data_IF_887480905270
#
_entry.id   IF_887480905270
#
_cell.length_a   1.000
_cell.length_b   1.000
_cell.length_c   1.000
_cell.angle_alpha   90.00
_cell.angle_beta   90.00
_cell.angle_gamma   90.00
#
_symmetry.space_group_name_H-M   'P 1'
#
loop_
_entity.id
_entity.type
_entity.pdbx_description
1 polymer ?
#
# COMPACT_ATOMS: atom_id res chain seq x y z
N UNK A 1 25.44 -20.23 -5.29
CA UNK A 1 23.69 -19.72 -4.64
C UNK A 1 23.36 -20.45 -3.05
N UNK A 2 23.72 -19.42 -2.54
CA UNK A 2 23.52 -19.83 -1.00
C UNK A 2 22.37 -20.51 -0.76
N UNK A 3 22.27 -21.82 0.16
CA UNK A 3 20.55 -21.76 0.22
C UNK A 3 19.67 -20.66 1.17
N UNK A 4 18.63 -21.06 0.59
CA UNK A 4 17.48 -19.87 1.19
C UNK A 4 17.79 -20.40 2.79
N UNK A 5 18.34 -19.17 3.57
CA UNK A 5 17.52 -19.17 5.10
C UNK A 5 16.66 -19.82 5.46
N UNK A 6 16.20 -20.62 6.61
CA UNK A 6 14.86 -20.97 7.60
C UNK A 6 13.86 -20.41 7.55
N UNK A 7 14.50 -18.89 7.41
CA UNK A 7 13.00 -17.77 7.60
C UNK A 7 12.58 -17.50 6.36
N UNK A 8 13.44 -17.68 5.03
CA UNK A 8 13.13 -17.03 3.27
C UNK A 8 11.32 -17.87 3.25
N UNK A 9 10.91 -18.73 3.57
CA UNK A 9 9.37 -19.48 3.47
C UNK A 9 8.53 -19.09 4.61
N UNK A 10 8.97 -18.64 5.41
CA UNK A 10 7.30 -18.68 6.40
C UNK A 10 6.40 -17.09 6.13
N UNK A 11 5.33 -17.63 6.08
CA UNK A 11 4.08 -16.70 5.76
C UNK A 11 4.46 -15.84 6.14
N UNK A 12 4.23 -14.37 5.84
CA UNK A 12 4.15 -12.97 6.07
C UNK A 12 3.35 -11.86 5.83
N UNK A 13 3.22 -10.98 6.49
CA UNK A 13 2.39 -10.13 5.95
C UNK A 13 2.99 -8.39 5.68
N UNK A 14 2.66 -8.17 4.22
CA UNK A 14 3.27 -6.86 4.03
C UNK A 14 2.10 -5.55 4.25
N UNK A 15 2.11 -4.73 5.27
CA UNK A 15 1.37 -3.62 5.29
C UNK A 15 1.67 -2.62 4.47
N UNK A 16 0.99 -2.22 3.93
CA UNK A 16 1.02 -0.67 2.84
C UNK A 16 0.27 0.18 2.99
N UNK A 17 0.35 1.37 2.35
CA UNK A 17 -0.43 2.45 2.16
C UNK A 17 0.23 3.31 1.24
N UNK A 18 -0.23 4.22 0.11
CA UNK A 18 0.06 5.34 -0.87
C UNK A 18 -0.56 6.59 -0.02
N UNK A 19 0.33 7.37 -0.48
CA UNK A 19 -0.27 8.61 -0.50
C UNK A 19 -0.28 9.33 -1.75
N UNK A 20 -1.08 10.10 -3.14
CA UNK A 20 -1.13 9.67 -4.05
C UNK A 20 -1.67 11.49 -4.41
N UNK A 21 -1.14 11.83 -5.77
CA UNK A 21 -1.81 13.32 -6.32
C UNK A 21 -3.36 13.59 -6.04
N UNK A 22 -3.86 12.20 -6.14
CA UNK A 22 -5.62 12.41 -6.30
C UNK A 22 -6.51 10.97 -5.87
N UNK A 23 -7.67 10.99 -6.02
CA UNK A 23 -8.60 9.89 -5.80
C UNK A 23 -8.66 8.97 -7.38
N UNK A 24 -8.24 8.87 -8.14
CA UNK A 24 -8.15 8.03 -9.30
C UNK A 24 -7.15 7.38 -9.64
N UNK A 25 -6.87 6.39 -8.85
CA UNK A 25 -6.01 5.27 -9.15
C UNK A 25 -5.42 5.05 -10.79
N UNK A 26 -6.45 4.99 -11.56
CA UNK A 26 -6.66 5.20 -13.39
C UNK A 26 -5.31 6.56 -13.85
N UNK A 27 -5.52 7.64 -13.28
CA UNK A 27 -5.07 8.56 -13.95
C UNK A 27 -4.16 9.38 -12.73
N UNK A 28 -4.46 9.79 -11.66
CA UNK A 28 -3.64 10.02 -10.76
C UNK A 28 -2.01 9.22 -10.17
N UNK A 29 -1.24 9.80 -9.77
CA UNK A 29 0.44 9.60 -9.97
C UNK A 29 0.42 8.93 -7.84
N UNK A 30 1.17 8.42 -7.62
CA UNK A 30 1.52 8.00 -5.99
C UNK A 30 2.50 9.35 -6.28
N UNK A 31 2.00 9.67 -4.87
CA UNK A 31 3.43 10.48 -4.51
C UNK A 31 4.62 10.45 -3.34
N UNK A 32 4.05 8.88 -2.39
CA UNK A 32 4.13 8.73 -1.46
C UNK A 32 4.06 7.18 -1.43
N UNK A 33 5.31 6.19 -0.88
CA UNK A 33 4.59 4.80 -0.46
C UNK A 33 5.26 4.41 0.96
N UNK A 34 4.85 3.84 1.68
CA UNK A 34 5.19 3.65 2.97
C UNK A 34 4.84 2.09 3.25
N UNK A 35 5.55 0.94 3.17
CA UNK A 35 5.28 -0.45 3.82
C UNK A 35 5.79 -0.80 4.90
N UNK A 36 5.50 -2.21 5.28
CA UNK A 36 6.85 -2.63 6.97
C UNK A 36 5.95 -4.09 6.65
N UNK A 37 6.78 -4.90 6.83
CA UNK A 37 6.59 -6.38 6.90
C UNK A 37 6.49 -6.92 8.33
N UNK A 38 5.43 -7.75 8.73
CA UNK A 38 5.46 -8.58 9.60
C UNK A 38 5.79 -10.40 9.93
N UNK A 39 5.83 -10.88 10.96
CA UNK A 39 5.17 -11.78 11.12
C UNK A 39 3.83 -12.17 10.88
N UNK A 40 3.10 -13.54 11.32
CA UNK A 40 2.03 -13.63 11.48
C UNK A 40 1.28 -13.34 13.09
N UNK A 41 2.02 -12.92 13.54
CA UNK A 41 1.88 -12.20 14.96
C UNK A 41 1.96 -11.36 15.37
N UNK A 42 1.98 -10.17 13.75
CA UNK A 42 2.30 -8.61 13.80
C UNK A 42 3.89 -8.32 14.22
N UNK A 43 4.98 -9.57 14.68
CA UNK A 43 6.15 -8.41 15.20
C UNK A 43 7.05 -8.06 13.75
N UNK A 44 7.32 -6.73 13.65
CA UNK A 44 7.87 -6.21 12.67
C UNK A 44 9.25 -7.12 12.36
N UNK A 45 8.88 -7.23 11.23
CA UNK A 45 10.33 -8.04 10.31
C UNK A 45 10.92 -7.16 9.53
N UNK A 46 12.27 -6.88 9.42
CA UNK A 46 12.95 -6.10 8.33
C UNK A 46 12.51 -4.46 8.54
N UNK A 47 13.25 -3.52 7.61
CA UNK A 47 13.44 -2.64 7.70
C UNK A 47 12.19 -2.04 6.81
N UNK A 48 11.26 -0.69 7.20
CA UNK A 48 10.31 0.16 6.57
C UNK A 48 10.94 0.64 5.45
N UNK A 49 10.00 0.82 4.48
CA UNK A 49 10.07 0.69 2.86
C UNK A 49 9.54 2.30 2.90
N UNK A 50 9.76 3.84 2.96
CA UNK A 50 9.58 4.46 2.70
C UNK A 50 10.17 5.58 1.57
N UNK A 51 9.38 5.97 0.66
CA UNK A 51 9.39 6.64 -0.53
C UNK A 51 8.96 7.03 -1.60
N UNK A 52 9.32 8.24 -1.87
CA UNK A 52 8.71 9.16 -2.87
C UNK A 52 8.65 9.13 -3.96
N UNK A 53 7.76 9.12 -5.07
CA UNK A 53 7.83 9.61 -6.20
C UNK A 53 7.82 10.57 -6.94
N UNK A 54 8.50 11.53 -7.86
CA UNK A 54 8.63 12.17 -8.33
C UNK A 54 7.64 12.43 -9.42
N UNK A 55 7.07 13.98 -9.09
CA UNK A 55 6.12 13.84 -10.19
C UNK A 55 6.12 13.98 -11.64
N UNK A 56 5.77 13.43 -12.60
CA UNK A 56 5.48 13.18 -14.13
C UNK A 56 5.55 14.99 -14.55
N UNK A 57 6.33 15.44 -15.96
CA UNK A 57 6.36 16.32 -15.95
C UNK A 57 5.03 17.19 -16.64
N UNK A 58 4.04 16.15 -16.74
CA UNK A 58 2.81 16.06 -17.94
C UNK A 58 1.44 16.32 -17.02
N UNK A 59 1.79 15.91 -15.46
CA UNK A 59 0.61 15.87 -14.75
C UNK A 59 0.98 17.13 -13.61
N UNK A 60 -0.16 17.77 -13.30
CA UNK A 60 -0.72 18.82 -12.46
C UNK A 60 -1.27 17.91 -10.94
N UNK A 61 -0.90 17.87 -10.05
CA UNK A 61 -1.62 17.47 -8.75
C UNK A 61 -2.76 18.09 -8.34
N UNK A 62 -3.72 17.14 -7.71
CA UNK A 62 -4.92 18.02 -7.38
C UNK A 62 -4.43 18.52 -6.14
N UNK A 63 -4.48 19.86 -5.69
CA UNK A 63 -4.18 20.54 -4.84
C UNK A 63 -5.16 20.02 -3.59
N UNK A 64 -5.83 19.62 -3.50
CA UNK A 64 -6.80 19.41 -2.60
C UNK A 64 -5.86 18.03 -1.65
N UNK A 65 -5.42 16.88 -2.51
CA UNK A 65 -4.89 16.18 -2.23
C UNK A 65 -3.74 16.28 -1.44
N UNK A 66 -2.59 17.95 -1.60
CA UNK A 66 -1.63 18.34 -1.53
C UNK A 66 -1.83 18.85 0.39
N UNK A 67 -3.19 19.44 0.06
CA UNK A 67 -3.49 20.02 1.30
C UNK A 67 -3.85 18.51 2.34
N UNK A 68 -4.17 17.41 2.05
CA UNK A 68 -4.92 16.35 2.52
C UNK A 68 -3.40 15.66 3.14
N UNK A 69 -2.39 15.27 2.46
CA UNK A 69 -1.27 14.37 2.40
C UNK A 69 0.13 15.25 3.00
N UNK A 70 -0.15 16.64 3.11
CA UNK A 70 0.81 17.40 3.15
C UNK A 70 2.37 17.40 2.73
N UNK A 71 2.14 16.71 1.32
CA UNK A 71 3.09 16.58 0.18
C UNK A 71 3.05 17.61 -0.74
N UNK A 72 3.71 18.36 -0.80
CA UNK A 72 4.20 19.21 -2.32
C UNK A 72 5.13 18.60 -3.55
N UNK A 73 4.31 18.71 -4.69
CA UNK A 73 5.24 18.07 -5.55
C UNK A 73 6.72 18.64 -5.99
N UNK A 74 6.95 19.64 -4.98
CA UNK A 74 8.40 19.94 -4.76
C UNK A 74 9.14 19.19 -3.98
N UNK A 75 9.06 18.57 -2.36
CA UNK A 75 9.49 17.77 -2.10
C UNK A 75 9.30 16.50 -2.50
N UNK A 76 8.38 15.76 -3.43
CA UNK A 76 8.43 14.60 -3.49
C UNK A 76 9.50 14.88 -5.16
N UNK A 77 9.60 15.88 -5.76
CA UNK A 77 10.67 16.25 -6.96
C UNK A 77 12.36 16.28 -6.59
N UNK A 78 12.23 16.62 -5.12
CA UNK A 78 13.77 16.40 -4.22
C UNK A 78 14.20 15.43 -3.62
N UNK A 79 13.27 14.53 -3.01
CA UNK A 79 13.59 13.30 -2.47
C UNK A 79 13.22 11.91 -3.12
N UNK A 80 12.30 12.66 -4.45
CA UNK A 80 11.67 10.68 -4.72
C UNK A 80 12.88 10.38 -5.96
N UNK A 81 12.01 9.02 -6.04
CA UNK A 81 12.33 8.37 -7.37
C UNK A 81 11.85 8.74 -8.44
N UNK A 82 12.23 8.52 -9.54
CA UNK A 82 11.16 8.19 -10.78
C UNK A 82 10.50 7.07 -10.80
N UNK A 83 9.42 7.18 -11.39
CA UNK A 83 8.34 6.12 -10.94
C UNK A 83 8.71 4.71 -11.19
N UNK A 84 9.37 4.84 -12.34
CA UNK A 84 10.44 3.18 -12.68
C UNK A 84 10.80 2.12 -11.28
N UNK A 85 12.06 2.91 -10.95
CA UNK A 85 12.52 3.23 -9.49
C UNK A 85 12.10 3.11 -8.36
N UNK A 86 10.40 3.47 -8.09
CA UNK A 86 9.72 3.69 -7.11
C UNK A 86 9.12 2.22 -6.75
N UNK A 87 8.50 2.11 -8.32
CA UNK A 87 7.69 0.88 -8.43
C UNK A 87 8.31 -0.36 -8.68
N UNK A 88 9.31 -0.21 -9.21
CA UNK A 88 10.43 -1.52 -8.81
C UNK A 88 10.82 -1.65 -7.50
N UNK A 89 10.79 -1.11 -6.54
CA UNK A 89 11.03 -1.21 -5.02
C UNK A 89 9.98 -1.96 -4.33
N UNK A 90 8.66 -1.07 -4.40
CA UNK A 90 7.45 -1.98 -4.28
C UNK A 90 7.21 -3.13 -4.82
N UNK A 91 7.68 -3.29 -5.91
CA UNK A 91 7.39 -4.61 -6.76
C UNK A 91 8.35 -5.78 -6.02
N UNK A 92 9.67 -5.35 -5.18
CA UNK A 92 10.33 -6.34 -5.01
C UNK A 92 9.81 -6.77 -3.64
N UNK A 93 9.16 -5.78 -2.75
CA UNK A 93 8.46 -6.24 -1.73
C UNK A 93 7.18 -7.28 -1.75
N UNK A 94 6.38 -7.15 -2.64
CA UNK A 94 5.33 -7.17 -2.91
C UNK A 94 5.22 -8.87 -3.09
N UNK A 95 6.34 -9.09 -4.42
CA UNK A 95 7.02 -10.32 -5.19
C UNK A 95 7.54 -10.94 -3.83
N UNK A 96 7.84 -10.96 -2.47
CA UNK A 96 8.49 -12.37 -2.02
C UNK A 96 7.58 -13.20 -1.62
N UNK A 97 8.25 -14.82 -1.56
CA UNK A 97 7.09 -15.19 -1.90
C UNK A 97 6.56 -15.62 -0.09
N UNK A 98 5.13 -15.94 -0.05
CA UNK A 98 4.38 -16.30 1.08
C UNK A 98 3.95 -15.16 1.73
N UNK A 99 4.02 -14.26 0.91
CA UNK A 99 3.21 -12.79 1.03
C UNK A 99 1.82 -12.41 1.24
N UNK A 100 1.36 -12.01 2.20
CA UNK A 100 0.42 -11.39 2.46
C UNK A 100 0.34 -10.12 2.78
N UNK A 101 -0.18 -9.40 0.91
CA UNK A 101 -0.06 -7.85 0.74
C UNK A 101 -1.39 -7.44 1.40
N UNK A 102 -1.25 -6.55 2.10
CA UNK A 102 -2.27 -5.90 3.23
C UNK A 102 -2.71 -4.50 3.33
N UNK A 103 -3.55 -3.89 3.68
CA UNK A 103 -3.69 -2.55 3.97
C UNK A 103 -4.99 -2.15 4.41
N UNK A 104 -5.58 -0.89 4.53
CA UNK A 104 -6.62 0.14 4.78
C UNK A 104 -7.47 0.28 3.70
N UNK A 105 -8.48 -0.13 3.45
CA UNK A 105 -9.62 0.03 1.84
C UNK A 105 -8.55 0.42 1.06
N UNK A 106 -7.04 -0.79 0.83
CA UNK A 106 -6.15 -1.14 0.06
C UNK A 106 -6.29 -1.45 -1.00
N UNK A 107 -7.67 -2.83 -1.42
CA UNK A 107 -8.43 -3.94 -2.73
C UNK A 107 -8.67 -2.93 -3.09
N UNK A 108 -9.57 -1.59 -3.01
CA UNK A 108 -10.07 -0.74 -3.81
C UNK A 108 -10.06 0.29 -4.30
N UNK A 109 -8.44 0.82 -3.81
CA UNK A 109 -7.74 1.82 -4.01
C UNK A 109 -6.15 1.41 -4.35
N UNK A 110 -5.21 1.29 -3.27
CA UNK A 110 -4.34 1.46 -2.90
C UNK A 110 -3.33 0.06 -3.96
N UNK A 111 -4.11 -1.47 -4.50
CA UNK A 111 -4.23 -2.18 -4.88
C UNK A 111 -4.03 -1.72 -6.56
N UNK A 112 -5.37 -0.87 -6.96
CA UNK A 112 -5.25 -0.34 -8.12
C UNK A 112 -4.32 0.83 -8.54
N UNK A 113 -4.00 1.66 -7.04
CA UNK A 113 -2.27 2.08 -7.63
C UNK A 113 -1.48 1.70 -7.81
N UNK A 114 -1.41 0.31 -7.63
CA UNK A 114 0.07 -0.43 -7.36
C UNK A 114 -0.49 -1.11 -8.94
N UNK A 115 -1.45 -1.47 -9.57
CA UNK A 115 -1.78 -2.66 -10.67
C UNK A 115 -1.88 -1.48 -11.94
N UNK A 116 -1.98 -0.23 -11.84
CA UNK A 116 -1.60 0.81 -12.87
C UNK A 116 -0.08 1.67 -13.00
N UNK A 117 0.49 1.55 -11.75
CA UNK A 117 1.97 1.88 -11.81
C UNK A 117 2.80 0.56 -12.54
N UNK A 118 2.50 -0.08 -11.89
CA UNK A 118 2.97 -1.79 -12.53
C UNK A 118 2.90 -1.79 -14.09
N UNK A 119 1.38 -1.23 -14.40
CA UNK A 119 1.35 -1.58 -16.14
C UNK A 119 2.15 -0.61 -16.67
N UNK A 120 2.32 0.88 -16.09
CA UNK A 120 3.09 1.63 -17.07
C UNK A 120 4.72 2.02 -16.87
N UNK A 121 5.20 0.28 -16.03
CA UNK A 121 6.23 0.48 -15.78
C UNK A 121 6.96 -1.07 -16.19
N UNK A 122 6.05 -1.38 -16.81
CA UNK A 122 6.13 -2.87 -17.59
C UNK A 122 6.23 -3.81 -16.61
N UNK A 123 5.74 -4.04 -15.21
CA UNK A 123 5.38 -5.37 -14.60
C UNK A 123 4.45 -5.86 -14.84
N UNK A 124 3.97 -6.68 -14.70
CA UNK A 124 2.75 -7.91 -14.67
C UNK A 124 2.17 -7.15 -13.13
N UNK A 125 0.41 -6.83 -13.54
CA UNK A 125 -0.07 -6.01 -12.62
C UNK A 125 -0.87 -7.20 -11.64
N UNK A 126 -0.45 -8.03 -11.69
CA UNK A 126 -1.55 -9.04 -10.63
C UNK A 126 -0.67 -10.42 -10.41
N UNK A 127 0.44 -10.96 -10.93
CA UNK A 127 1.67 -11.72 -10.41
C UNK A 127 2.16 -11.65 -9.17
N UNK A 128 2.05 -10.60 -8.54
CA UNK A 128 2.32 -10.23 -6.96
C UNK A 128 1.14 -10.99 -6.25
N UNK A 129 -0.24 -10.43 -6.62
CA UNK A 129 -1.43 -11.41 -6.05
C UNK A 129 -1.62 -12.47 -5.60
N UNK A 130 -0.92 -13.44 -6.17
CA UNK A 130 -1.17 -14.52 -6.02
C UNK A 130 -0.34 -15.70 -6.50
N UNK A 131 1.04 -14.89 -7.29
CA UNK A 131 2.03 -16.17 -7.65
C UNK A 131 2.97 -16.32 -6.28
N UNK A 132 3.43 -17.68 -6.49
CA UNK A 132 4.51 -17.68 -5.24
C UNK A 132 3.90 -17.79 -3.99
N UNK A 133 2.76 -18.75 -3.93
CA UNK A 133 1.88 -18.38 -2.73
C UNK A 133 1.64 -17.33 -1.95
N UNK A 134 1.78 -15.96 -2.41
CA UNK A 134 0.88 -14.50 -2.08
C UNK A 134 -0.50 -14.68 -2.08
N UNK A 135 -0.91 -13.74 -1.66
CA UNK A 135 -2.57 -13.38 -1.20
C UNK A 135 -2.46 -11.95 -0.95
N UNK A 136 -3.45 -11.50 -1.05
CA UNK A 136 -3.81 -9.92 -0.48
C UNK A 136 -5.10 -9.88 0.75
N UNK A 137 -5.07 -9.16 1.74
CA UNK A 137 -5.96 -8.70 2.03
C UNK A 137 -6.33 -7.19 2.46
N UNK A 138 -7.65 -6.78 2.87
CA UNK A 138 -7.81 -5.43 3.01
C UNK A 138 -8.26 -5.60 4.77
N UNK A 139 -7.94 -4.56 6.43
CA UNK A 139 -8.92 -4.41 7.08
C UNK A 139 -9.94 -3.94 7.30
N UNK A 140 -10.81 -3.01 6.42
CA UNK A 140 -11.21 -2.38 6.33
C UNK A 140 -12.92 -2.77 6.49
N UNK A 141 -13.25 -4.23 5.55
CA UNK A 141 -14.27 -4.81 5.56
C UNK A 141 -13.83 -6.10 7.26
N UNK A 142 -12.75 -6.21 7.50
CA UNK A 142 -12.45 -6.83 8.58
C UNK A 142 -13.13 -5.96 9.69
N UNK A 143 -12.46 -4.64 10.16
CA UNK A 143 -13.27 -3.77 10.59
C UNK A 143 -14.60 -3.57 10.63
N UNK A 144 -15.74 -3.69 9.56
CA UNK A 144 -17.12 -3.55 9.64
C UNK A 144 -17.60 -5.08 10.17
N UNK A 145 -17.19 -6.06 9.73
CA UNK A 145 -17.35 -7.20 10.20
C UNK A 145 -17.36 -7.37 11.63
N UNK A 146 -16.15 -7.05 12.66
CA UNK A 146 -15.89 -6.72 13.72
C UNK A 146 -17.14 -5.93 14.72
N UNK A 147 -17.04 -4.82 14.00
CA UNK A 147 -18.71 -3.95 14.51
C UNK A 147 -19.93 -4.65 14.17
N UNK A 148 -20.07 -5.23 13.07
CA UNK A 148 -21.54 -5.35 12.72
C UNK A 148 -21.50 -7.30 13.44
N UNK A 149 -20.54 -7.91 14.04
CA UNK A 149 -21.02 -9.51 14.19
C UNK A 149 -20.40 -9.47 15.89
N UNK A 150 -19.17 -8.54 15.89
CA UNK A 150 -18.70 -8.88 17.51
C UNK A 150 -18.36 -7.85 17.81
N UNK A 151 -18.91 -6.22 18.03
CA UNK A 151 -18.68 -5.29 18.79
C UNK A 151 -17.81 -5.57 19.96
N UNK A 152 -18.32 -6.29 20.70
CA UNK A 152 -17.78 -6.29 22.16
C UNK A 152 -15.70 -6.25 22.22
N UNK A 153 -15.48 -5.03 23.53
CA UNK A 153 -14.44 -4.81 23.45
C UNK A 153 -13.20 -4.16 22.99
N UNK A 154 -13.92 -3.39 21.65
CA UNK A 154 -13.54 -2.33 20.95
C UNK A 154 -14.92 -0.57 20.97
N UNK A 155 -14.05 0.27 21.45
CA UNK A 155 -14.76 1.84 21.32
C UNK A 155 -15.12 1.79 19.56
N UNK A 156 -15.95 1.85 18.91
CA UNK A 156 -16.60 2.48 17.95
C UNK A 156 -17.04 3.89 17.69
N UNK A 157 -16.29 4.59 17.31
CA UNK A 157 -16.69 6.06 17.06
C UNK A 157 -17.38 6.49 15.98
N UNK A 158 -18.64 7.29 16.24
CA UNK A 158 -19.21 7.58 15.59
C UNK A 158 -19.13 9.08 15.09
N UNK A 159 -20.12 9.47 13.92
CA UNK A 159 -20.26 10.59 12.97
C UNK A 159 -20.83 11.60 13.90
N UNK A 160 -20.68 12.45 12.90
CA UNK A 160 -22.15 13.51 13.43
C UNK A 160 -23.38 13.53 13.54
N UNK A 161 -23.93 12.51 12.38
CA UNK A 161 -25.29 11.83 12.19
C UNK A 161 -25.48 10.09 13.15
N UNK A 162 -24.81 10.58 13.90
CA UNK A 162 -24.58 8.95 14.50
C UNK A 162 -24.49 7.96 13.88
N UNK A 163 -23.65 8.02 12.68
CA UNK A 163 -23.46 5.90 11.81
C UNK A 163 -22.16 6.07 12.58
N UNK A 164 -21.76 4.74 12.35
CA UNK A 164 -20.07 4.05 12.44
C UNK A 164 -19.33 4.80 11.98
N UNK A 165 -17.93 5.38 12.58
CA UNK A 165 -16.99 5.68 11.40
C UNK A 165 -15.76 4.43 11.28
N UNK A 166 -15.39 4.12 10.22
CA UNK A 166 -14.46 3.26 9.82
C UNK A 166 -13.37 3.85 9.14
#
# INVERSE_FOLDING_TARGET
>A
MSEPTYYENQPTIYWHDYETWGASPQKDKPSQFAGIRTDLDLNIIGEPLIEYCKPVADYLPHPEACLITGITPQVAMQKGLVEAEFIAKIHAEFSVPNTCVAGYNSIRFDDEVSRYSFYRNFYDPYEREYKNNNSRWDIIDLVRACYALRPEGIEWPLKEDGSPSF
#
